data_IF_227724926356
#
_entry.id   IF_227724926356
#
_cell.length_a   1.000
_cell.length_b   1.000
_cell.length_c   1.000
_cell.angle_alpha   90.00
_cell.angle_beta   90.00
_cell.angle_gamma   90.00
#
_symmetry.space_group_name_H-M   'P 1'
#
loop_
_entity.id
_entity.type
_entity.pdbx_description
1 polymer ?
#
# COMPACT_ATOMS: atom_id res chain seq x y z
N UNK A 1 -5.85 18.10 -30.45
CA UNK A 1 -6.06 17.59 -29.55
C UNK A 1 -4.67 16.74 -29.34
N UNK A 2 -4.40 16.45 -29.90
CA UNK A 2 -2.59 15.72 -29.45
C UNK A 2 -1.68 15.89 -29.31
N UNK A 3 -1.25 17.43 -29.68
CA UNK A 3 -0.30 18.36 -29.09
C UNK A 3 -0.29 18.95 -28.04
N UNK A 4 -1.30 19.20 -27.73
CA UNK A 4 -1.61 19.42 -26.13
C UNK A 4 -1.08 18.40 -24.66
N UNK A 5 -1.24 17.29 -25.16
CA UNK A 5 -1.45 16.99 -24.19
C UNK A 5 0.05 16.14 -23.92
N UNK A 6 0.77 15.81 -25.32
CA UNK A 6 2.43 15.77 -24.95
C UNK A 6 2.85 16.83 -24.27
N UNK A 7 2.66 18.03 -24.06
CA UNK A 7 3.02 19.30 -23.82
C UNK A 7 2.51 19.59 -22.12
N UNK A 8 1.34 19.25 -22.07
CA UNK A 8 1.42 18.85 -20.68
C UNK A 8 1.99 17.42 -19.89
N UNK A 9 2.11 16.11 -20.52
CA UNK A 9 3.46 15.60 -19.86
C UNK A 9 5.03 15.87 -19.95
N UNK A 10 5.38 16.87 -21.09
CA UNK A 10 6.45 16.84 -21.09
C UNK A 10 7.23 18.37 -20.11
N UNK A 11 6.24 19.07 -19.60
CA UNK A 11 6.14 20.06 -18.61
C UNK A 11 6.10 19.10 -17.33
N UNK A 12 5.10 17.99 -16.69
CA UNK A 12 5.40 17.49 -15.63
C UNK A 12 6.84 16.64 -15.50
N UNK A 13 7.03 15.94 -16.60
CA UNK A 13 8.31 15.59 -16.59
C UNK A 13 9.51 15.97 -16.21
N UNK A 14 9.95 17.29 -16.43
CA UNK A 14 11.20 18.37 -15.66
C UNK A 14 11.00 18.74 -14.29
N UNK A 15 9.39 18.61 -14.14
CA UNK A 15 9.50 18.93 -12.81
C UNK A 15 9.57 17.93 -11.34
N UNK A 16 9.43 16.28 -12.09
CA UNK A 16 9.36 15.20 -10.80
C UNK A 16 10.72 14.72 -10.81
N UNK A 17 11.72 15.39 -11.60
CA UNK A 17 13.00 14.68 -11.46
C UNK A 17 13.84 15.58 -9.98
N UNK A 18 13.14 16.41 -8.83
CA UNK A 18 13.59 17.57 -8.09
C UNK A 18 12.40 17.50 -6.80
N UNK A 19 11.33 16.98 -7.29
CA UNK A 19 10.01 17.33 -6.55
C UNK A 19 10.11 16.09 -5.07
N UNK A 20 10.42 16.08 -3.99
CA UNK A 20 10.18 16.15 -2.26
C UNK A 20 8.75 15.25 -2.52
N UNK A 21 8.10 14.79 -3.32
CA UNK A 21 6.93 14.62 -2.66
C UNK A 21 7.03 13.95 -1.45
N UNK A 22 5.81 15.17 0.09
CA UNK A 22 4.87 14.44 0.72
C UNK A 22 3.99 12.61 0.42
N UNK A 23 4.92 11.70 0.14
CA UNK A 23 3.57 10.64 -0.16
C UNK A 23 3.09 10.07 1.26
N UNK A 24 2.09 10.00 1.33
CA UNK A 24 1.38 9.07 2.20
C UNK A 24 0.40 7.75 1.81
N UNK A 25 1.25 6.37 2.31
CA UNK A 25 0.78 5.41 2.14
C UNK A 25 0.68 4.42 3.41
N UNK A 26 -0.62 3.97 3.47
CA UNK A 26 -0.97 3.35 4.87
C UNK A 26 -1.43 2.15 4.65
N UNK A 27 -0.59 0.83 5.43
CA UNK A 27 -0.96 -0.18 5.02
C UNK A 27 -0.95 -1.14 6.21
N UNK A 28 -2.21 -2.13 6.74
CA UNK A 28 -2.22 -3.12 7.94
C UNK A 28 -2.73 -4.32 7.54
N UNK A 29 -2.59 -5.04 8.30
CA UNK A 29 -3.37 -6.50 8.91
C UNK A 29 -3.66 -6.89 9.71
N UNK A 30 -5.12 -7.70 9.74
CA UNK A 30 -5.69 -7.63 11.54
C UNK A 30 -5.79 -9.21 10.82
N UNK A 31 -6.37 -9.88 12.04
CA UNK A 31 -6.87 -11.29 12.42
C UNK A 31 -7.87 -11.40 13.21
N UNK A 32 -8.47 -12.21 12.76
CA UNK A 32 -9.95 -12.37 13.12
C UNK A 32 -9.76 -13.74 14.03
N UNK A 33 -11.33 -14.14 15.01
CA UNK A 33 -10.96 -14.80 16.05
C UNK A 33 -10.68 -16.38 15.34
N UNK A 34 -11.48 -16.58 14.22
CA UNK A 34 -11.92 -17.50 12.98
C UNK A 34 -11.13 -18.08 12.23
N UNK A 35 -9.41 -17.00 12.59
CA UNK A 35 -8.42 -17.15 11.85
C UNK A 35 -8.12 -16.55 10.12
N UNK A 36 -9.31 -15.89 9.85
CA UNK A 36 -9.35 -14.79 8.90
C UNK A 36 -7.99 -13.94 9.15
N UNK A 37 -7.54 -13.60 7.93
CA UNK A 37 -6.59 -12.58 7.50
C UNK A 37 -7.01 -11.76 6.63
N UNK A 38 -7.59 -10.02 6.72
CA UNK A 38 -7.71 -8.83 6.20
C UNK A 38 -7.09 -7.69 6.30
N UNK A 39 -6.62 -7.32 4.99
CA UNK A 39 -5.44 -6.41 4.93
C UNK A 39 -5.93 -5.37 4.18
N UNK A 40 -6.21 -3.83 4.86
CA UNK A 40 -6.26 -2.76 4.35
C UNK A 40 -4.83 -1.63 4.54
N UNK A 41 -5.21 -1.18 2.98
CA UNK A 41 -4.45 0.24 2.28
C UNK A 41 -5.00 1.07 2.29
N UNK A 42 -4.54 2.34 2.46
CA UNK A 42 -4.88 3.88 1.38
C UNK A 42 -3.64 4.24 1.09
N UNK A 43 -4.09 4.80 -0.47
CA UNK A 43 -3.28 5.19 -1.18
C UNK A 43 -3.26 6.88 -1.46
N UNK A 44 -2.45 7.30 -0.77
CA UNK A 44 -2.16 8.83 -1.28
C UNK A 44 -1.11 9.06 -2.15
N UNK A 45 -1.21 10.48 -2.99
CA UNK A 45 -0.45 10.88 -3.68
C UNK A 45 -1.04 11.78 -4.85
N UNK A 46 -0.36 13.19 -5.00
CA UNK A 46 -0.49 14.26 -5.58
C UNK A 46 -1.09 13.84 -7.14
N UNK A 47 -0.56 13.32 -7.85
CA UNK A 47 -1.00 12.91 -9.22
C UNK A 47 -2.30 11.88 -9.47
N UNK A 48 -3.31 12.32 -10.15
CA UNK A 48 -4.21 11.67 -10.77
C UNK A 48 -3.42 10.57 -11.89
N UNK A 49 -3.01 9.37 -11.04
CA UNK A 49 -2.11 8.40 -12.02
C UNK A 49 -3.17 7.24 -12.40
N UNK A 50 -4.43 7.63 -12.49
CA UNK A 50 -5.14 7.24 -13.55
C UNK A 50 -5.72 5.60 -13.38
N UNK A 51 -5.65 4.93 -11.70
CA UNK A 51 -5.72 3.76 -11.83
C UNK A 51 -7.05 2.72 -12.22
N UNK A 52 -6.53 2.02 -12.52
CA UNK A 52 -8.02 0.59 -12.68
C UNK A 52 -7.46 -0.01 -11.46
N UNK A 53 -8.68 -1.23 -11.64
CA UNK A 53 -8.18 -2.98 -11.01
C UNK A 53 -8.19 -3.45 -12.08
N UNK A 54 -7.02 -4.32 -12.26
CA UNK A 54 -6.85 -5.32 -13.44
C UNK A 54 -6.69 -6.91 -12.84
N UNK A 55 -7.33 -7.63 -13.75
CA UNK A 55 -7.60 -9.13 -13.24
C UNK A 55 -6.73 -9.66 -14.82
N UNK A 56 -5.26 -10.39 -13.54
CA UNK A 56 -4.43 -10.84 -14.80
C UNK A 56 -4.32 -12.59 -14.53
N UNK A 57 -4.26 -13.06 -15.75
CA UNK A 57 -4.36 -14.10 -15.95
C UNK A 57 -3.17 -15.21 -15.59
N UNK A 58 -3.55 -16.35 -15.24
CA UNK A 58 -2.25 -17.81 -15.29
C UNK A 58 -1.71 -17.63 -16.66
N UNK A 59 -0.57 -17.80 -16.69
CA UNK A 59 0.28 -18.04 -18.03
C UNK A 59 0.76 -17.07 -18.85
N UNK A 60 0.31 -15.80 -18.78
CA UNK A 60 0.98 -14.40 -18.80
C UNK A 60 2.31 -14.37 -18.90
N UNK A 61 3.01 -14.03 -19.96
CA UNK A 61 4.48 -13.65 -19.60
C UNK A 61 5.03 -12.44 -19.42
N UNK A 62 5.58 -12.12 -18.62
CA UNK A 62 6.41 -10.59 -18.32
C UNK A 62 7.87 -10.58 -18.76
N UNK A 63 8.52 -9.51 -19.20
CA UNK A 63 9.89 -9.39 -19.54
C UNK A 63 10.20 -8.58 -18.75
N UNK A 64 10.94 -8.44 -17.61
CA UNK A 64 11.10 -7.32 -17.64
C UNK A 64 12.12 -6.27 -18.47
N UNK A 65 12.29 -5.23 -18.63
CA UNK A 65 13.61 -4.16 -18.73
C UNK A 65 14.35 -4.24 -18.05
N UNK A 66 16.03 -4.22 -18.98
CA UNK A 66 16.86 -4.37 -17.97
C UNK A 66 18.15 -2.82 -18.68
N UNK A 67 18.91 -2.57 -17.82
CA UNK A 67 20.00 -1.05 -18.49
C UNK A 67 20.63 -1.38 -19.60
N UNK A 68 20.47 -0.51 -20.63
CA UNK A 68 21.09 0.15 -21.86
C UNK A 68 19.53 -1.05 -22.83
N UNK A 69 18.69 -0.88 -22.68
CA UNK A 69 17.32 -1.05 -23.33
C UNK A 69 17.67 -2.69 -23.68
N UNK A 70 18.12 -3.65 -22.79
CA UNK A 70 18.26 -4.91 -22.60
C UNK A 70 16.60 -5.53 -22.26
N UNK A 71 16.60 -7.07 -22.46
CA UNK A 71 15.74 -7.76 -21.73
C UNK A 71 16.54 -8.02 -20.41
N UNK A 72 15.74 -7.82 -19.43
CA UNK A 72 15.73 -8.28 -18.34
C UNK A 72 15.04 -10.02 -17.75
N UNK A 73 14.60 -9.88 -15.94
CA UNK A 73 14.37 -10.74 -15.87
C UNK A 73 13.04 -11.24 -16.60
N UNK A 74 12.76 -12.76 -17.18
CA UNK A 74 11.38 -13.40 -17.71
C UNK A 74 10.99 -14.29 -17.22
N UNK A 75 9.14 -13.73 -16.85
CA UNK A 75 8.62 -14.93 -15.82
C UNK A 75 7.60 -15.57 -16.73
N UNK A 76 6.83 -16.10 -16.20
CA UNK A 76 5.45 -16.42 -17.16
C UNK A 76 4.48 -16.62 -15.34
N UNK A 77 3.77 -16.16 -15.11
CA UNK A 77 2.64 -16.25 -13.93
C UNK A 77 1.64 -17.36 -14.03
N UNK A 78 2.32 -18.33 -12.63
CA UNK A 78 1.86 -19.26 -12.04
C UNK A 78 0.24 -19.31 -11.41
N UNK A 79 -0.10 -18.34 -11.48
CA UNK A 79 -1.28 -17.29 -10.26
C UNK A 79 -1.89 -16.74 -11.00
N UNK A 80 -3.01 -16.69 -11.07
CA UNK A 80 -3.93 -14.98 -11.38
C UNK A 80 -3.92 -14.33 -10.22
N UNK A 81 -4.28 -13.11 -10.60
CA UNK A 81 -4.07 -12.41 -9.39
C UNK A 81 -5.38 -10.92 -9.71
N UNK A 82 -5.66 -10.10 -9.07
CA UNK A 82 -6.16 -9.60 -8.82
C UNK A 82 -5.46 -7.96 -8.49
N UNK A 83 -5.26 -6.41 -9.09
CA UNK A 83 -4.34 -5.17 -8.94
C UNK A 83 -4.67 -4.08 -8.63
N UNK A 84 -3.92 -2.83 -8.32
CA UNK A 84 -4.26 -1.69 -8.96
C UNK A 84 -3.29 -1.47 -10.05
N UNK A 85 -3.35 -0.85 -11.36
CA UNK A 85 -2.45 -0.49 -11.94
C UNK A 85 -2.66 0.75 -12.41
N UNK A 86 -1.61 1.60 -13.03
CA UNK A 86 -2.30 2.93 -13.48
C UNK A 86 -2.15 3.04 -14.75
N UNK A 87 -2.19 4.33 -15.52
CA UNK A 87 -1.79 4.72 -16.95
C UNK A 87 -2.38 3.78 -18.27
N UNK A 88 -3.48 2.96 -17.42
CA UNK A 88 -3.99 1.57 -18.75
C UNK A 88 -2.31 0.49 -18.87
N UNK A 89 -1.32 0.25 -18.28
CA UNK A 89 -0.43 -0.31 -18.04
C UNK A 89 -1.10 -2.13 -17.79
N UNK A 90 -0.42 -3.03 -18.33
CA UNK A 90 -0.75 -4.02 -17.84
C UNK A 90 0.35 -4.55 -16.87
N UNK A 91 1.25 -3.72 -16.48
CA UNK A 91 2.14 -3.97 -15.54
C UNK A 91 2.21 -3.32 -14.32
N UNK A 92 2.99 -3.07 -13.08
CA UNK A 92 3.37 -2.01 -12.39
C UNK A 92 2.36 -2.00 -11.38
N UNK A 93 1.73 -3.36 -11.02
CA UNK A 93 0.62 -3.15 -9.78
C UNK A 93 1.19 -2.26 -8.30
N UNK A 94 0.46 -1.55 -8.02
CA UNK A 94 1.09 -0.95 -6.64
C UNK A 94 0.48 -1.95 -5.24
N UNK A 95 -0.87 -2.30 -5.54
CA UNK A 95 -1.15 -3.22 -4.37
C UNK A 95 -2.03 -4.67 -5.10
N UNK A 96 -2.39 -5.68 -4.92
CA UNK A 96 -2.85 -6.44 -5.34
C UNK A 96 -3.31 -7.80 -4.15
N UNK A 97 -3.71 -8.84 -4.38
CA UNK A 97 -3.75 -10.48 -4.49
C UNK A 97 -4.14 -11.04 -5.29
N UNK A 98 -3.38 -12.43 -5.12
CA UNK A 98 -3.74 -13.43 -5.60
C UNK A 98 -4.33 -14.66 -5.41
N UNK A 99 -4.83 -15.55 -6.62
CA UNK A 99 -5.53 -17.06 -5.76
C UNK A 99 -5.24 -17.16 -5.09
N UNK A 100 -4.16 -17.46 -4.11
CA UNK A 100 -3.58 -18.07 -2.99
C UNK A 100 -3.86 -17.10 -1.77
N UNK A 101 -4.03 -16.19 -1.92
CA UNK A 101 -4.50 -15.26 -0.61
C UNK A 101 -3.12 -14.73 -0.37
N UNK A 102 -2.40 -14.52 -1.32
CA UNK A 102 -1.11 -13.67 -1.13
C UNK A 102 -1.19 -12.28 -1.20
N UNK A 103 -1.10 -11.73 -0.60
CA UNK A 103 -0.75 -9.89 -1.20
C UNK A 103 0.24 -9.32 -1.24
N UNK A 104 0.05 -8.42 -2.05
CA UNK A 104 1.34 -7.07 -2.36
C UNK A 104 0.80 -5.66 -1.95
N UNK A 105 1.68 -5.01 -1.26
CA UNK A 105 1.64 -3.45 -1.32
C UNK A 105 2.98 -3.00 -1.59
N UNK A 106 3.12 -2.31 -2.62
CA UNK A 106 4.20 -1.51 -3.15
C UNK A 106 4.05 0.26 -2.71
N UNK A 107 4.90 0.83 -1.71
CA UNK A 107 4.48 2.08 -0.81
C UNK A 107 6.04 3.19 -1.28
N UNK A 108 5.47 4.42 -1.60
CA UNK A 108 6.46 5.27 -1.39
C UNK A 108 7.49 4.77 -0.50
N UNK A 109 8.59 5.29 -0.78
CA UNK A 109 9.73 4.94 0.42
C UNK A 109 11.09 6.19 0.04
N UNK A 110 10.68 7.08 0.35
CA UNK A 110 12.01 8.54 -0.17
C UNK A 110 12.81 8.16 1.78
N UNK A 111 14.00 7.52 1.07
CA UNK A 111 14.64 7.26 2.03
C UNK A 111 16.19 7.15 1.64
N UNK A 112 17.24 6.69 2.61
CA UNK A 112 18.51 6.15 2.33
C UNK A 112 18.80 5.14 1.46
N UNK A 113 17.47 4.98 0.79
CA UNK A 113 17.39 3.71 0.08
C UNK A 113 18.21 4.22 -1.46
N UNK A 114 18.73 2.83 -1.65
CA UNK A 114 19.96 2.48 -3.02
C UNK A 114 19.36 1.40 -3.54
N UNK A 115 18.95 1.26 -4.60
CA UNK A 115 18.84 -0.09 -5.66
C UNK A 115 19.67 -0.71 -5.87
N UNK A 116 19.74 -2.03 -6.65
CA UNK A 116 20.65 -2.88 -6.80
C UNK A 116 21.27 -2.47 -8.01
N UNK A 117 22.90 -2.63 -8.21
CA UNK A 117 23.41 -2.31 -9.42
C UNK A 117 23.55 -3.57 -10.33
N UNK A 118 23.32 -3.26 -11.58
CA UNK A 118 22.76 -3.96 -12.33
C UNK A 118 24.49 -4.29 -13.26
N UNK A 119 25.00 -5.10 -13.19
CA UNK A 119 26.33 -5.34 -13.97
C UNK A 119 26.18 -6.15 -15.36
N UNK A 120 27.11 -5.76 -16.67
CA UNK A 120 27.70 -6.39 -17.39
C UNK A 120 27.58 -7.96 -17.12
N UNK A 121 26.29 -8.94 -17.47
CA UNK A 121 25.93 -10.56 -17.58
C UNK A 121 24.96 -10.54 -16.08
N UNK A 122 24.58 -9.47 -15.42
CA UNK A 122 23.48 -9.65 -14.77
C UNK A 122 21.78 -9.45 -15.20
N UNK A 123 22.23 -9.20 -16.26
CA UNK A 123 20.80 -8.33 -17.32
C UNK A 123 19.39 -9.59 -16.58
N UNK A 124 19.73 -10.78 -17.15
CA UNK A 124 18.60 -11.66 -17.39
C UNK A 124 18.29 -11.90 -15.59
N UNK A 125 18.89 -11.46 -14.37
CA UNK A 125 18.22 -10.94 -13.18
C UNK A 125 17.72 -9.83 -13.09
N UNK A 126 18.00 -8.69 -14.00
CA UNK A 126 17.53 -7.91 -13.37
C UNK A 126 16.21 -7.60 -13.58
N UNK A 127 15.15 -6.89 -12.57
CA UNK A 127 13.95 -7.05 -12.16
C UNK A 127 13.49 -5.70 -12.01
N UNK A 128 12.96 -4.66 -12.65
CA UNK A 128 12.18 -3.48 -12.44
C UNK A 128 11.61 -2.79 -11.13
N UNK A 129 11.66 -2.05 -10.65
CA UNK A 129 11.47 -2.44 -9.49
C UNK A 129 10.00 -1.84 -9.31
N UNK A 130 9.33 -1.46 -10.16
CA UNK A 130 7.49 -1.35 -10.69
C UNK A 130 7.05 -2.71 -10.87
N UNK A 131 8.11 -4.00 -11.66
CA UNK A 131 7.21 -5.28 -11.40
C UNK A 131 7.74 -6.19 -10.13
N UNK A 132 7.70 -5.67 -9.39
CA UNK A 132 8.01 -6.87 -8.71
C UNK A 132 6.30 -7.12 -7.74
N UNK A 133 5.69 -6.36 -7.69
CA UNK A 133 3.98 -6.84 -7.78
C UNK A 133 3.54 -7.47 -8.00
N UNK A 134 4.20 -7.14 -9.79
CA UNK A 134 3.62 -8.62 -11.02
C UNK A 134 3.99 -10.11 -10.45
N UNK A 135 5.59 -9.76 -10.62
CA UNK A 135 6.07 -11.16 -10.19
C UNK A 135 6.04 -11.91 -8.96
N UNK A 136 5.86 -10.95 -7.73
CA UNK A 136 5.47 -11.86 -6.31
C UNK A 136 3.85 -12.22 -6.92
N UNK A 137 2.77 -11.69 -7.05
CA UNK A 137 1.57 -11.63 -7.09
C UNK A 137 1.70 -13.51 -7.93
N UNK A 138 2.28 -13.15 -9.56
CA UNK A 138 2.03 -14.12 -10.56
C UNK A 138 2.99 -15.54 -9.79
N UNK A 139 3.74 -14.98 -9.48
CA UNK A 139 4.78 -16.69 -8.84
C UNK A 139 4.32 -17.13 -7.56
N UNK A 140 4.01 -16.31 -6.32
CA UNK A 140 4.34 -17.36 -5.04
C UNK A 140 2.93 -17.52 -4.35
N UNK A 141 2.50 -18.23 -3.10
CA UNK A 141 1.58 -18.43 -2.72
C UNK A 141 1.55 -18.15 -1.13
N UNK A 142 2.83 -18.49 -0.85
CA UNK A 142 3.10 -17.57 0.78
C UNK A 142 4.31 -16.29 0.92
N UNK A 143 4.02 -16.02 2.01
CA UNK A 143 5.50 -15.07 2.50
C UNK A 143 6.81 -15.58 2.37
N UNK A 144 7.12 -17.09 2.96
CA UNK A 144 7.88 -17.74 3.05
C UNK A 144 8.56 -18.18 1.38
N UNK A 145 7.32 -18.15 0.77
CA UNK A 145 7.97 -18.82 -1.05
C UNK A 145 8.85 -17.37 -0.99
N UNK A 146 7.98 -16.20 -1.23
CA UNK A 146 8.57 -15.39 -1.62
C UNK A 146 10.11 -14.82 -1.01
N UNK A 147 10.48 -14.89 0.22
CA UNK A 147 11.54 -14.66 1.23
C UNK A 147 13.00 -15.65 0.22
N UNK A 148 12.33 -16.96 0.35
CA UNK A 148 13.30 -17.81 -0.56
C UNK A 148 13.65 -17.33 -1.68
N UNK A 149 12.50 -17.01 -2.70
CA UNK A 149 13.01 -16.24 -3.89
C UNK A 149 13.68 -15.08 -4.15
N UNK A 150 13.86 -14.00 -3.16
CA UNK A 150 14.03 -12.67 -3.91
C UNK A 150 15.29 -12.86 -4.57
N UNK A 151 16.52 -13.96 -3.37
CA UNK A 151 17.66 -13.64 -4.69
C UNK A 151 17.77 -14.51 -5.77
N UNK A 152 16.60 -14.45 -6.31
CA UNK A 152 16.73 -15.01 -7.69
C UNK A 152 16.73 -14.00 -8.66
N UNK A 153 16.36 -12.49 -8.84
CA UNK A 153 16.79 -11.53 -8.90
C UNK A 153 17.34 -10.48 -8.11
N UNK A 154 17.63 -9.53 -8.81
CA UNK A 154 18.47 -8.35 -8.68
C UNK A 154 17.14 -6.84 -9.11
N UNK A 155 16.95 -6.11 -8.24
CA UNK A 155 15.77 -5.33 -8.05
C UNK A 155 16.64 -4.09 -8.53
N UNK A 156 16.34 -3.32 -9.59
CA UNK A 156 16.83 -2.33 -10.04
C UNK A 156 15.62 -0.69 -9.90
N UNK A 157 16.19 0.67 -10.08
CA UNK A 157 15.89 1.60 -10.21
C UNK A 157 15.52 1.73 -11.88
N UNK A 158 14.21 1.47 -12.33
CA UNK A 158 13.93 1.79 -13.97
C UNK A 158 12.90 2.78 -13.69
N UNK A 159 13.60 4.10 -14.47
CA UNK A 159 12.38 5.32 -15.36
C UNK A 159 11.58 4.82 -16.21
N UNK A 160 10.26 4.74 -16.26
CA UNK A 160 9.31 4.50 -17.43
C UNK A 160 9.46 5.22 -18.75
N UNK A 161 9.50 5.13 -19.60
CA UNK A 161 9.75 5.78 -20.94
C UNK A 161 8.31 6.74 -21.31
N UNK A 162 7.77 5.95 -20.56
CA UNK A 162 6.19 6.81 -21.02
C UNK A 162 5.83 7.98 -19.94
N UNK A 163 6.38 7.94 -18.83
CA UNK A 163 5.72 8.41 -17.60
C UNK A 163 6.62 9.37 -17.64
N UNK A 164 8.07 8.83 -16.98
CA UNK A 164 9.25 9.24 -16.77
C UNK A 164 9.52 9.53 -15.69
N UNK A 165 8.91 8.56 -14.60
CA UNK A 165 8.85 8.39 -13.13
C UNK A 165 9.46 7.02 -12.86
N UNK A 166 10.85 7.44 -12.33
CA UNK A 166 11.39 6.10 -11.18
C UNK A 166 10.75 6.54 -9.85
N UNK A 167 9.62 5.51 -9.33
CA UNK A 167 9.41 5.50 -7.81
C UNK A 167 10.74 4.82 -6.98
N UNK A 168 10.69 5.11 -6.09
CA UNK A 168 11.50 4.70 -4.67
C UNK A 168 10.60 4.14 -4.06
N UNK A 169 10.54 2.85 -3.76
CA UNK A 169 9.44 1.52 -3.53
C UNK A 169 10.24 0.87 -2.30
N UNK A 170 9.24 0.82 -1.18
CA UNK A 170 9.78 -0.69 -0.50
C UNK A 170 8.26 -1.48 -0.73
N UNK A 171 8.06 -2.18 -0.15
CA UNK A 171 7.32 -3.55 -0.42
C UNK A 171 6.51 -4.16 1.13
N UNK A 172 5.71 -4.79 0.81
CA UNK A 172 5.43 -5.08 2.07
C UNK A 172 4.26 -6.75 1.48
N UNK A 173 4.38 -7.75 1.76
CA UNK A 173 3.69 -8.69 1.59
C UNK A 173 3.09 -9.65 2.47
N UNK A 174 1.80 -10.40 2.39
CA UNK A 174 1.13 -11.10 3.37
C UNK A 174 0.87 -12.29 2.88
N UNK A 175 0.40 -13.09 3.82
CA UNK A 175 -0.21 -14.80 3.11
C UNK A 175 -1.32 -14.83 4.37
N UNK A 176 -2.44 -15.45 3.45
CA UNK A 176 -3.57 -16.08 4.41
C UNK A 176 -3.30 -16.59 5.64
N UNK A 177 -2.21 -17.49 6.13
CA UNK A 177 -1.72 -17.47 7.29
C UNK A 177 -1.48 -16.53 8.78
N UNK A 178 -1.15 -15.49 7.71
CA UNK A 178 -0.77 -14.31 8.65
C UNK A 178 0.17 -14.05 8.18
N UNK A 179 1.50 -14.82 7.74
CA UNK A 179 2.59 -13.92 7.75
C UNK A 179 2.72 -12.89 6.78
N UNK A 180 3.64 -12.04 7.23
CA UNK A 180 3.75 -10.73 7.44
C UNK A 180 5.30 -10.14 6.86
N UNK A 181 5.89 -9.86 5.59
CA UNK A 181 7.26 -9.97 5.41
C UNK A 181 7.37 -7.98 4.81
N UNK A 182 8.55 -7.25 4.97
CA UNK A 182 8.59 -5.84 4.42
C UNK A 182 9.96 -6.32 3.76
N UNK A 183 9.95 -5.62 2.72
CA UNK A 183 11.07 -5.92 1.44
C UNK A 183 11.68 -4.07 1.46
N UNK A 184 12.98 -3.84 1.98
CA UNK A 184 13.64 -2.46 1.85
C UNK A 184 14.92 -2.64 0.93
N UNK A 185 15.25 -1.73 0.53
CA UNK A 185 16.45 -2.20 -0.92
C UNK A 185 17.87 -0.44 -0.35
N UNK A 186 18.64 -1.17 0.50
CA UNK A 186 19.77 -0.12 1.35
C UNK A 186 20.91 -0.73 0.80
N UNK A 187 21.63 0.36 0.54
CA UNK A 187 23.41 0.28 0.31
C UNK A 187 23.51 -0.80 -1.16
N UNK A 188 22.71 -0.71 -2.15
CA UNK A 188 22.13 -1.76 -3.36
C UNK A 188 21.96 -3.11 -2.98
N UNK A 189 21.65 -3.67 -1.58
CA UNK A 189 21.33 -4.71 -1.14
C UNK A 189 19.68 -4.81 -0.93
N UNK A 190 19.35 -6.18 -1.20
CA UNK A 190 17.60 -6.27 -0.22
C UNK A 190 18.37 -6.71 1.12
N UNK A 191 16.88 -5.89 1.64
CA UNK A 191 16.56 -6.38 3.25
C UNK A 191 15.55 -6.89 3.05
N UNK A 192 15.56 -7.96 4.30
CA UNK A 192 13.38 -8.77 4.34
C UNK A 192 13.39 -8.13 5.95
N UNK A 193 12.35 -8.64 6.46
CA UNK A 193 12.23 -8.37 7.65
C UNK A 193 11.05 -8.93 8.21
N UNK A 194 10.74 -9.62 9.22
CA UNK A 194 9.85 -10.52 9.63
C UNK A 194 8.87 -9.24 10.25
N UNK A 195 7.38 -9.05 10.23
CA UNK A 195 6.47 -8.21 10.04
C UNK A 195 5.30 -8.44 11.20
N UNK A 196 5.53 -8.79 12.16
CA UNK A 196 4.80 -9.72 13.18
C UNK A 196 3.83 -8.23 13.53
N UNK A 197 4.19 -7.56 13.35
CA UNK A 197 3.51 -6.24 13.54
C UNK A 197 1.58 -5.92 12.22
N UNK A 198 2.53 -6.66 11.29
CA UNK A 198 1.21 -6.59 9.98
C UNK A 198 1.34 -5.04 9.29
N UNK A 199 2.22 -4.10 10.26
CA UNK A 199 1.74 -2.28 9.55
C UNK A 199 2.95 -2.03 8.80
N UNK A 200 2.43 -1.19 8.02
CA UNK A 200 4.10 -0.26 7.37
C UNK A 200 3.10 1.23 6.61
N UNK A 201 4.12 2.23 6.67
CA UNK A 201 4.24 3.27 6.23
C UNK A 201 4.71 4.14 5.17
N UNK A 202 5.50 4.78 5.39
CA UNK A 202 6.84 5.18 4.60
C UNK A 202 7.99 5.26 5.09
N UNK A 203 8.68 6.11 4.65
CA UNK A 203 10.08 6.61 5.18
C UNK A 203 9.67 6.85 7.08
N UNK A 204 10.86 6.76 7.93
CA UNK A 204 12.22 6.30 7.45
C UNK A 204 11.80 4.59 7.51
N UNK A 205 13.10 3.83 7.44
CA UNK A 205 12.67 2.21 7.17
C UNK A 205 12.40 2.09 8.63
N UNK A 206 12.09 0.46 8.36
CA UNK A 206 11.27 -0.33 8.81
C UNK A 206 11.90 -0.88 10.23
N UNK A 207 12.81 -0.71 10.45
CA UNK A 207 13.96 -1.14 11.83
C UNK A 207 13.65 0.47 12.64
N UNK A 208 14.02 1.45 12.10
CA UNK A 208 13.85 2.83 12.57
C UNK A 208 12.38 3.00 13.43
N UNK A 209 11.04 2.51 12.49
CA UNK A 209 9.79 2.80 12.66
C UNK A 209 9.59 1.75 14.36
N UNK A 210 10.62 0.81 14.20
CA UNK A 210 10.37 -0.40 15.47
C UNK A 210 10.53 0.48 16.57
N UNK A 211 11.83 0.98 16.39
CA UNK A 211 12.20 1.75 17.75
C UNK A 211 11.63 3.01 18.20
N UNK A 212 11.56 3.54 17.01
CA UNK A 212 10.13 4.90 17.76
C UNK A 212 9.10 4.44 18.61
N UNK A 213 8.74 2.93 17.99
CA UNK A 213 7.69 2.30 18.89
C UNK A 213 7.82 2.59 20.54
N UNK A 214 9.05 2.45 20.85
CA UNK A 214 9.79 2.48 22.44
C UNK A 214 9.49 3.32 23.02
N UNK A 215 9.08 4.61 22.48
CA UNK A 215 8.62 6.06 22.67
C UNK A 215 6.73 5.90 23.49
N UNK A 216 6.65 5.14 22.83
CA UNK A 216 4.88 4.88 22.78
C UNK A 216 4.76 3.77 23.83
N UNK A 217 5.08 2.90 24.55
CA UNK A 217 5.25 1.76 25.49
C UNK A 217 3.97 1.42 26.80
N UNK A 218 3.53 2.95 27.24
CA UNK A 218 2.84 3.02 28.11
C UNK A 218 1.31 3.74 27.03
N UNK A 219 1.23 3.14 26.25
CA UNK A 219 -0.22 3.29 25.91
C UNK A 219 -1.21 2.52 25.84
N UNK A 220 -2.26 2.51 26.35
CA UNK A 220 -3.30 1.96 26.60
C UNK A 220 -4.45 2.54 26.58
N UNK A 221 -5.77 1.45 26.30
CA UNK A 221 -7.45 1.79 26.16
C UNK A 221 -7.92 1.86 27.41
N UNK A 222 -7.16 1.99 28.59
CA UNK A 222 -7.51 2.10 29.61
C UNK A 222 -7.65 3.98 30.66
N UNK A 223 -8.21 4.16 30.96
CA UNK A 223 -8.12 5.55 31.62
C UNK A 223 -7.46 5.57 32.97
N UNK A 224 -5.85 5.87 32.89
CA UNK A 224 -5.01 5.96 34.09
C UNK A 224 -5.66 6.33 35.67
N UNK A 225 -5.21 5.82 36.31
CA UNK A 225 -5.20 5.93 37.84
C UNK A 225 -5.18 7.82 37.98
N UNK A 226 -5.51 8.64 38.60
CA UNK A 226 -5.58 9.69 39.01
C UNK A 226 -4.15 9.73 40.14
N UNK A 227 -3.12 10.93 39.18
CA UNK A 227 -2.10 11.33 39.61
C UNK A 227 -2.21 12.41 40.96
N UNK A 228 -1.45 11.71 42.11
CA UNK A 228 -1.29 12.32 43.26
C UNK A 228 0.27 13.64 43.76
N UNK A 229 0.16 14.84 43.63
CA UNK A 229 1.03 15.16 43.85
C UNK A 229 1.11 16.62 44.64
N UNK A 230 2.03 16.78 45.76
CA UNK A 230 1.48 18.21 46.28
C UNK A 230 0.41 18.25 47.25
N UNK A 231 -0.23 17.15 47.81
CA UNK A 231 -0.89 17.35 48.44
C UNK A 231 -2.68 17.36 47.31
N UNK A 232 -2.27 17.28 45.72
CA UNK A 232 -3.61 17.38 45.24
C UNK A 232 -3.69 16.38 44.14
N UNK A 233 -5.19 16.06 43.75
CA UNK A 233 -5.05 14.93 42.88
C UNK A 233 -5.40 15.86 41.59
N UNK A 234 -5.42 14.60 40.71
CA UNK A 234 -5.33 15.08 39.12
C UNK A 234 -5.62 14.28 38.12
N UNK A 235 -7.17 14.14 38.48
CA UNK A 235 -7.96 12.53 37.65
C UNK A 235 -7.69 12.90 36.17
N UNK A 236 -7.75 11.86 35.44
CA UNK A 236 -7.92 12.40 33.93
C UNK A 236 -8.75 12.71 33.38
N UNK A 237 -8.41 13.56 32.65
CA UNK A 237 -9.25 14.12 31.18
C UNK A 237 -10.32 13.88 30.95
N UNK A 238 -10.45 12.33 30.67
CA UNK A 238 -12.42 11.31 30.27
C UNK A 238 -11.40 9.94 29.95
N UNK A 239 -12.72 9.42 28.82
CA UNK A 239 -12.71 8.08 28.38
C UNK A 239 -11.59 8.62 27.09
N UNK A 240 -10.30 7.48 27.10
CA UNK A 240 -9.30 7.16 25.80
C UNK A 240 -8.22 8.40 26.51
N UNK A 241 -8.19 8.42 27.60
CA UNK A 241 -6.91 9.78 28.46
C UNK A 241 -5.47 8.07 28.66
N UNK A 242 -5.67 6.86 28.37
CA UNK A 242 -4.69 6.08 28.26
C UNK A 242 -3.58 6.33 26.78
N UNK A 243 -4.15 7.08 26.08
CA UNK A 243 -4.28 7.14 24.48
C UNK A 243 -3.40 8.98 24.65
N UNK A 244 -2.96 9.38 25.85
CA UNK A 244 -2.40 10.79 26.01
C UNK A 244 -1.19 10.98 25.11
N UNK A 245 -1.06 11.30 24.08
CA UNK A 245 0.48 11.56 23.16
C UNK A 245 0.09 10.98 22.12
N UNK A 246 -0.96 9.85 21.62
CA UNK A 246 -0.92 9.42 20.41
C UNK A 246 -0.85 10.35 19.54
N UNK A 247 0.36 10.20 18.49
CA UNK A 247 0.33 11.17 17.09
C UNK A 247 -0.60 11.47 16.51
N UNK A 248 -1.27 12.79 16.07
CA UNK A 248 -2.09 12.98 15.35
C UNK A 248 -1.80 14.07 14.00
N UNK A 249 -0.74 13.97 13.70
CA UNK A 249 -0.38 14.34 12.18
C UNK A 249 0.07 13.57 11.41
N UNK A 250 0.08 13.65 9.94
CA UNK A 250 -0.16 12.98 8.64
C UNK A 250 1.25 12.12 8.65
N UNK A 251 2.17 12.58 9.15
CA UNK A 251 3.77 12.02 8.54
C UNK A 251 3.74 10.72 8.88
N UNK A 252 4.61 9.85 8.28
CA UNK A 252 4.83 8.35 7.95
C UNK A 252 5.16 8.05 9.75
N UNK A 253 6.09 8.11 9.92
CA UNK A 253 6.18 7.87 11.82
C UNK A 253 5.18 7.80 12.21
N UNK A 254 3.92 8.99 12.41
CA UNK A 254 2.95 9.51 12.97
C UNK A 254 1.96 8.25 12.90
N UNK A 255 1.87 7.92 11.62
CA UNK A 255 1.24 7.22 10.87
C UNK A 255 1.74 5.95 11.35
N UNK A 256 2.88 5.22 11.49
CA UNK A 256 2.74 4.54 11.79
C UNK A 256 2.77 3.48 13.14
N UNK A 257 3.02 4.51 14.47
CA UNK A 257 2.81 4.73 15.53
C UNK A 257 1.36 4.67 15.83
N UNK A 258 0.17 5.23 14.94
CA UNK A 258 -1.37 5.05 15.70
C UNK A 258 -1.55 3.80 15.07
N UNK A 259 -1.31 3.42 13.69
CA UNK A 259 -1.42 2.35 13.40
C UNK A 259 -1.17 0.97 14.27
N UNK A 260 -0.16 0.80 14.95
CA UNK A 260 0.54 -0.35 15.86
C UNK A 260 -0.23 -0.17 16.99
N UNK A 261 -0.64 1.14 17.58
CA UNK A 261 -1.65 1.02 18.61
C UNK A 261 -3.29 1.24 18.30
N UNK A 262 -3.76 1.39 17.15
CA UNK A 262 -4.95 1.04 17.16
C UNK A 262 -5.45 -0.58 16.40
N UNK A 263 -4.42 -0.91 15.72
CA UNK A 263 -4.60 -2.21 15.12
C UNK A 263 -4.28 -3.63 16.91
N UNK A 264 -3.66 -3.01 17.52
CA UNK A 264 -3.44 -3.36 18.92
C UNK A 264 -3.95 -3.72 19.90
N UNK A 265 -4.62 -2.37 20.18
CA UNK A 265 -5.37 -2.22 21.42
C UNK A 265 -7.27 -2.52 20.56
N UNK A 266 -7.69 -2.41 19.82
CA UNK A 266 -9.00 -3.08 19.26
C UNK A 266 -9.38 -4.45 19.53
N UNK A 267 -10.20 -4.68 19.93
CA UNK A 267 -10.88 -6.07 20.11
C UNK A 267 -10.51 -7.08 19.07
N UNK A 268 -9.88 -8.17 18.92
CA UNK A 268 -10.19 -9.03 17.44
C UNK A 268 -11.35 -9.41 17.59
N UNK A 269 -11.82 -8.70 16.11
CA UNK A 269 -13.12 -9.23 16.04
C UNK A 269 -13.26 -10.81 15.58
N UNK A 270 -14.84 -11.95 15.83
CA UNK A 270 -14.69 -13.26 15.64
C UNK A 270 -14.53 -13.63 14.08
N UNK A 271 -14.95 -13.08 13.01
CA UNK A 271 -14.78 -13.28 11.63
C UNK A 271 -14.60 -12.17 11.09
N UNK A 272 -14.01 -12.55 9.36
CA UNK A 272 -13.33 -11.44 8.40
C UNK A 272 -14.62 -10.75 7.87
N UNK A 273 -15.73 -11.08 8.14
CA UNK A 273 -16.71 -9.94 7.62
C UNK A 273 -16.62 -8.57 8.50
N UNK A 274 -16.79 -9.04 10.23
CA UNK A 274 -16.60 -7.82 10.87
C UNK A 274 -15.41 -7.11 11.56
N UNK A 275 -13.69 -8.20 10.70
CA UNK A 275 -12.71 -7.57 10.81
C UNK A 275 -12.51 -6.51 10.16
N UNK A 276 -13.58 -6.59 8.59
CA UNK A 276 -13.17 -5.96 7.20
C UNK A 276 -13.68 -4.84 8.12
N UNK A 277 -14.91 -4.37 8.61
CA UNK A 277 -15.55 -3.17 9.66
C UNK A 277 -14.92 -2.56 10.13
N UNK A 278 -13.89 -3.51 11.22
CA UNK A 278 -13.13 -2.96 11.97
C UNK A 278 -12.00 -2.29 10.92
N UNK A 279 -11.16 -3.11 10.12
CA UNK A 279 -10.38 -2.22 9.22
C UNK A 279 -10.56 -1.05 8.61
N UNK A 280 -11.90 -1.22 7.98
CA UNK A 280 -12.71 0.54 7.91
C UNK A 280 -12.61 1.84 8.82
N UNK A 281 -13.10 0.76 9.97
CA UNK A 281 -13.03 2.00 11.32
C UNK A 281 -11.44 2.62 10.89
N UNK A 282 -10.65 1.48 11.16
CA UNK A 282 -8.90 2.20 11.30
C UNK A 282 -8.41 2.94 10.45
N UNK A 283 -8.90 2.23 8.67
CA UNK A 283 -8.25 3.25 7.71
C UNK A 283 -9.06 4.81 7.70
N UNK A 284 -9.92 4.98 7.96
CA UNK A 284 -10.51 5.95 7.91
C UNK A 284 -10.25 7.04 8.82
N UNK A 285 -8.92 6.54 9.89
CA UNK A 285 -8.67 7.80 10.73
C UNK A 285 -7.14 7.99 10.18
N UNK A 286 -6.63 7.94 8.70
CA UNK A 286 -5.82 7.55 7.97
C UNK A 286 -5.48 8.24 6.82
N UNK A 287 -7.56 8.68 5.80
CA UNK A 287 -7.59 9.30 4.89
C UNK A 287 -7.47 10.60 4.95
N UNK A 288 -6.46 11.23 3.91
CA UNK A 288 -6.20 12.20 4.00
C UNK A 288 -7.24 13.30 2.90
N UNK A 289 -8.04 13.89 3.54
CA UNK A 289 -9.17 15.09 2.78
C UNK A 289 -8.12 16.12 1.98
N UNK A 290 -8.85 16.01 0.36
CA UNK A 290 -8.12 17.03 -0.61
C UNK A 290 -7.71 18.42 -0.34
N UNK A 291 -6.25 18.45 -0.39
CA UNK A 291 -5.52 19.57 0.37
C UNK A 291 -4.92 20.06 1.39
N UNK A 292 -5.19 18.99 2.69
CA UNK A 292 -5.02 19.23 3.84
C UNK A 292 -3.47 18.65 3.81
N UNK A 293 -3.06 17.98 2.83
CA UNK A 293 -1.34 17.72 2.87
C UNK A 293 -0.90 18.57 1.47
N UNK A 294 0.21 19.45 1.12
CA UNK A 294 0.70 20.17 0.34
C UNK A 294 1.92 20.30 0.32
N UNK A 295 2.71 20.08 -1.19
CA UNK A 295 4.21 20.51 -1.55
C UNK A 295 4.03 21.39 -2.52
N UNK A 296 4.87 22.33 -2.36
CA UNK A 296 5.66 23.52 -3.60
C UNK A 296 6.39 22.83 -4.38
N UNK A 297 6.10 22.47 -5.78
CA UNK A 297 7.88 22.14 -6.40
C UNK A 297 8.36 23.57 -6.72
N UNK A 298 9.70 23.28 -6.88
CA UNK A 298 11.31 24.00 -6.94
C UNK A 298 10.98 25.49 -7.93
N UNK A 299 9.78 25.26 -8.46
CA UNK A 299 9.24 26.25 -9.48
C UNK A 299 8.68 27.53 -8.88
N UNK A 300 8.51 27.15 -7.02
CA UNK A 300 7.90 28.06 -6.45
C UNK A 300 6.34 28.64 -6.66
N UNK A 301 5.58 28.08 -7.02
CA UNK A 301 4.42 28.20 -8.08
C UNK A 301 3.36 27.35 -8.51
N UNK A 302 3.87 26.00 -8.51
CA UNK A 302 3.22 24.63 -8.38
C UNK A 302 2.65 24.17 -7.19
N UNK A 303 1.24 24.08 -6.64
CA UNK A 303 1.67 23.61 -5.37
C UNK A 303 0.76 22.24 -5.49
N UNK A 304 1.51 21.40 -5.51
CA UNK A 304 0.71 19.72 -5.38
C UNK A 304 0.05 19.63 -3.99
N UNK A 305 -1.39 18.82 -4.57
CA UNK A 305 -2.24 18.60 -3.03
C UNK A 305 -2.22 17.33 -3.17
N UNK A 306 -2.23 16.58 -2.49
CA UNK A 306 -2.40 15.37 -2.01
C UNK A 306 -3.92 15.12 -1.62
N UNK A 307 -4.29 14.03 -1.77
CA UNK A 307 -5.88 13.19 -0.79
C UNK A 307 -5.41 11.92 -1.31
N UNK A 308 -6.30 11.24 -0.14
CA UNK A 308 -6.33 9.42 -0.52
C UNK A 308 -7.15 9.38 -2.11
N UNK A 309 -6.59 8.68 -2.89
CA UNK A 309 -7.33 8.51 -4.12
C UNK A 309 -8.61 6.90 -4.02
N UNK A 310 -7.25 6.28 -2.81
CA UNK A 310 -8.27 4.93 -3.03
C UNK A 310 -7.82 4.32 -1.87
N UNK A 311 -8.82 3.36 -1.36
CA UNK A 311 -9.01 2.15 -0.63
C UNK A 311 -8.96 0.87 -0.72
N UNK A 312 -8.21 0.24 -0.38
CA UNK A 312 -8.52 -1.22 -0.73
C UNK A 312 -8.42 -2.06 0.58
N UNK A 313 -9.37 -3.17 0.93
CA UNK A 313 -9.52 -4.13 1.57
C UNK A 313 -9.12 -5.30 0.92
N UNK A 314 -8.43 -6.45 1.48
CA UNK A 314 -8.72 -7.79 1.07
C UNK A 314 -8.39 -9.14 2.29
N UNK A 315 -10.09 -9.46 1.89
CA UNK A 315 -9.98 -10.80 3.10
C UNK A 315 -8.96 -11.74 2.37
N UNK A 316 -8.09 -12.32 2.57
CA UNK A 316 -6.45 -13.10 1.96
C UNK A 316 -7.20 -14.49 2.15
N UNK A 317 -8.06 -15.24 3.34
CA UNK A 317 -8.20 -16.59 3.80
C UNK A 317 -9.41 -16.78 2.92
N UNK A 318 -10.31 -15.48 2.33
CA UNK A 318 -12.01 -16.17 1.64
C UNK A 318 -11.23 -15.46 0.74
N UNK A 319 -10.21 -14.49 -0.01
CA UNK A 319 -10.09 -14.33 -1.65
C UNK A 319 -10.81 -13.31 -1.92
N UNK A 320 -11.04 -12.21 -0.96
CA UNK A 320 -12.10 -11.17 -1.54
C UNK A 320 -11.32 -9.85 -1.77
N UNK A 321 -11.45 -9.39 -3.11
CA UNK A 321 -10.63 -8.12 -2.99
C UNK A 321 -11.96 -6.55 -2.61
N UNK A 322 -11.74 -5.77 -2.19
CA UNK A 322 -12.78 -4.63 -1.95
C UNK A 322 -11.57 -3.09 -2.25
N UNK A 323 -12.71 -2.31 -3.06
CA UNK A 323 -12.00 -1.25 -3.09
C UNK A 323 -13.02 0.28 -2.95
N UNK A 324 -12.79 1.03 -2.44
CA UNK A 324 -13.57 2.67 -2.39
C UNK A 324 -12.79 3.47 -3.20
N UNK A 325 -13.00 4.25 -3.29
CA UNK A 325 -12.67 5.89 -4.17
C UNK A 325 -12.15 6.65 -3.21
N UNK A 326 -12.02 8.18 -3.55
CA UNK A 326 -12.03 9.83 -2.75
C UNK A 326 -13.57 10.19 -3.24
N UNK A 327 -14.23 9.84 -4.20
CA UNK A 327 -15.01 10.19 -4.78
C UNK A 327 -16.32 9.06 -4.77
N UNK A 328 -16.10 8.19 -4.22
CA UNK A 328 -17.40 7.01 -4.03
C UNK A 328 -16.43 6.40 -3.02
N UNK A 329 -17.56 6.57 -1.43
CA UNK A 329 -17.14 5.72 -0.42
C UNK A 329 -18.18 4.37 -0.49
N UNK A 330 -19.01 4.49 -1.22
CA UNK A 330 -19.08 2.61 -1.33
C UNK A 330 -18.82 1.47 -1.55
N UNK A 331 -18.45 0.51 -0.50
CA UNK A 331 -17.49 -0.30 -0.87
C UNK A 331 -17.84 -1.61 -1.97
N UNK A 332 -16.86 -1.70 -3.12
CA UNK A 332 -17.30 -2.37 -4.05
C UNK A 332 -16.18 -4.05 -4.01
N UNK A 333 -16.62 -4.92 -4.73
CA UNK A 333 -16.09 -6.44 -4.11
C UNK A 333 -15.95 -7.06 -5.54
N UNK A 334 -14.72 -7.70 -5.37
CA UNK A 334 -14.03 -8.22 -6.90
C UNK A 334 -13.79 -9.95 -5.97
N UNK A 335 -14.88 -11.06 -6.06
CA UNK A 335 -14.54 -12.09 -5.44
C UNK A 335 -13.60 -13.08 -6.51
N UNK A 336 -12.22 -13.56 -5.99
CA UNK A 336 -11.67 -13.93 -6.86
C UNK A 336 -11.73 -15.31 -7.36
N UNK A 337 -12.64 -16.11 -6.18
CA UNK A 337 -12.88 -17.46 -6.44
C UNK A 337 -14.28 -17.48 -7.64
N UNK A 338 -14.63 -16.47 -7.98
CA UNK A 338 -15.74 -16.02 -9.41
C UNK A 338 -15.05 -15.86 -10.79
N UNK A 339 -13.58 -15.67 -10.69
CA UNK A 339 -12.86 -15.05 -12.03
C UNK A 339 -12.48 -16.61 -12.34
N UNK A 340 -11.99 -16.15 -13.24
CA UNK A 340 -11.63 -16.82 -14.57
C UNK A 340 -10.34 -16.66 -14.85
N UNK A 341 -9.25 -17.26 -14.58
CA UNK A 341 -7.51 -16.90 -14.76
C UNK A 341 -6.92 -17.78 -15.80
N UNK A 342 -8.05 -18.39 -16.28
CA UNK A 342 -7.64 -19.30 -17.70
C UNK A 342 -7.59 -18.56 -18.58
N UNK A 343 -8.00 -17.37 -18.85
CA UNK A 343 -7.79 -16.96 -20.23
C UNK A 343 -6.19 -16.13 -20.77
N UNK A 344 -6.69 -15.46 -21.99
CA UNK A 344 -5.18 -15.07 -22.35
C UNK A 344 -4.84 -13.57 -22.21
N UNK A 345 -6.14 -12.73 -21.76
CA UNK A 345 -5.68 -11.19 -21.83
C UNK A 345 -6.32 -10.86 -20.49
N UNK A 346 -5.21 -9.81 -20.26
CA UNK A 346 -5.70 -9.21 -18.69
C UNK A 346 -7.23 -8.19 -19.02
N UNK A 347 -7.79 -8.06 -18.29
CA UNK A 347 -8.96 -7.40 -17.38
C UNK A 347 -9.16 -6.18 -16.97
N UNK A 348 -9.59 -5.38 -17.46
CA UNK A 348 -9.70 -4.34 -16.33
C UNK A 348 -11.03 -3.36 -16.12
N UNK A 349 -10.71 -3.21 -15.21
CA UNK A 349 -12.42 -2.89 -14.41
C UNK A 349 -12.05 -0.95 -13.82
N UNK A 350 -12.69 -0.40 -14.03
CA UNK A 350 -12.78 1.29 -13.78
C UNK A 350 -12.77 1.20 -12.36
N UNK A 351 -11.81 1.78 -11.16
CA UNK A 351 -12.25 2.09 -10.35
C UNK A 351 -12.66 3.23 -9.99
N UNK A 352 -13.40 4.06 -10.94
CA UNK A 352 -13.98 5.32 -11.19
C UNK A 352 -15.60 5.43 -11.92
N UNK A 353 -16.21 6.32 -12.11
CA UNK A 353 -17.03 6.63 -12.75
C UNK A 353 -18.22 6.18 -12.52
N UNK A 354 -18.26 5.06 -10.99
CA UNK A 354 -19.61 4.51 -10.83
C UNK A 354 -19.92 5.46 -9.74
N UNK A 355 -21.29 5.92 -9.82
CA UNK A 355 -21.98 6.09 -8.70
C UNK A 355 -22.21 5.85 -7.44
N UNK A 356 -21.46 7.26 -6.12
CA UNK A 356 -22.20 6.56 -4.38
C UNK A 356 -23.49 6.19 -4.59
N UNK A 357 -23.58 5.27 -3.79
CA UNK A 357 -25.07 4.65 -3.38
C UNK A 357 -25.38 5.44 -1.79
N UNK A 358 -26.17 6.44 -2.13
CA UNK A 358 -27.26 6.85 -0.87
C UNK A 358 -28.40 6.33 -0.59
N UNK A 359 -28.85 5.65 1.00
CA UNK A 359 -29.73 4.65 0.95
C UNK A 359 -30.76 6.04 1.06
N UNK A 360 -31.86 5.82 0.44
CA UNK A 360 -33.13 6.97 1.42
C UNK A 360 -33.80 6.00 2.42
N UNK A 361 -34.06 6.43 3.15
CA UNK A 361 -34.51 6.00 4.30
C UNK A 361 -35.80 6.49 4.78
N UNK A 362 -36.30 7.98 4.58
CA UNK A 362 -37.57 8.78 4.78
C UNK A 362 -38.57 7.95 5.07
N UNK A 363 -38.74 6.71 3.99
CA UNK A 363 -40.23 5.82 4.29
C UNK A 363 -39.94 5.00 5.47
N UNK A 364 -39.31 4.77 6.05
CA UNK A 364 -39.11 4.13 7.57
C UNK A 364 -39.57 4.89 8.52
N UNK A 365 -39.44 5.99 8.44
CA UNK A 365 -40.29 6.82 9.43
C UNK A 365 -41.40 7.35 9.10
N UNK A 366 -42.16 7.28 8.18
CA UNK A 366 -43.60 7.34 7.85
C UNK A 366 -44.13 5.95 8.20
#
# INVERSE_FOLDING_TARGET
MKKGMVFLVAVLSLCLSSATSAEACTVFGLKAGDGSVVVGRSMEFALDLKYDAVVVPRNKTYVSPAPGGKEGFSWKTRYGYVGIASFGMDYGVSDGMNEKGLAVGLLWFESDMKWQEIHPGDEKRALAQVMVGDWILGNFASVEEVRRNMGQVKVFGYTDPLTKISPTLHFIVYDATGGCLVIEYEEGQSHTYDNPLMIMTNAPRFPWQLTNLRQYVGMSPEKPEPYRMAGMIFPATGHGSGMFGLPGDLTPPSRFVRLAVLTRLADPQPDGKRTLNLAQHIINTFTIPFGMVTDTLPDKKTVLKESTQWVTFRDLTRRLFYFKTYDNQTLRKIDLNKLDFSGAAVKRLSMFGTPEIVVEVTDQAR
#
